data_IF_405370954300
#
_entry.id   IF_405370954300
#
_cell.length_a   1.000
_cell.length_b   1.000
_cell.length_c   1.000
_cell.angle_alpha   90.00
_cell.angle_beta   90.00
_cell.angle_gamma   90.00
#
_symmetry.space_group_name_H-M   'P 1'
#
loop_
_entity.id
_entity.type
_entity.pdbx_description
1 polymer ?
#
# COMPACT_ATOMS: atom_id res chain seq x y z
N UNK A 1 1.58 25.85 19.45
CA UNK A 1 2.89 23.92 19.44
C UNK A 1 2.82 23.16 20.37
N UNK A 2 3.10 22.26 19.99
CA UNK A 2 2.91 21.22 20.67
C UNK A 2 4.52 20.36 20.51
N UNK A 3 5.68 20.10 21.32
CA UNK A 3 6.43 19.46 20.92
C UNK A 3 6.92 17.81 20.56
N UNK A 4 7.27 17.72 19.28
CA UNK A 4 7.43 16.62 18.58
C UNK A 4 8.88 16.03 19.61
N UNK A 5 8.43 14.98 20.20
CA UNK A 5 9.20 14.25 20.94
C UNK A 5 10.27 12.98 20.16
N UNK A 6 11.57 13.37 19.82
CA UNK A 6 12.15 12.64 19.01
C UNK A 6 13.05 11.74 20.23
N UNK A 7 12.26 10.18 19.45
CA UNK A 7 13.23 9.30 20.08
C UNK A 7 14.12 8.35 19.15
N UNK A 8 14.92 8.17 19.20
CA UNK A 8 16.48 7.89 18.61
C UNK A 8 16.32 6.86 17.05
N UNK A 9 15.25 6.92 16.55
CA UNK A 9 15.36 6.25 15.11
C UNK A 9 13.77 6.11 14.61
N UNK A 10 12.90 6.80 15.49
CA UNK A 10 11.21 7.15 14.36
C UNK A 10 10.55 8.79 14.41
N UNK A 11 10.50 9.15 13.17
CA UNK A 11 10.19 10.20 12.56
C UNK A 11 8.22 9.99 13.01
N UNK A 12 7.95 11.18 13.84
CA UNK A 12 6.21 11.53 13.70
C UNK A 12 6.12 12.43 13.21
N UNK A 13 5.11 12.58 11.94
CA UNK A 13 4.64 13.71 11.26
C UNK A 13 3.74 13.58 11.45
N UNK A 14 2.86 15.19 11.94
CA UNK A 14 1.59 15.20 12.56
C UNK A 14 1.09 16.78 11.47
N UNK A 15 0.14 16.20 10.58
CA UNK A 15 -0.48 17.28 9.23
C UNK A 15 -2.08 17.21 9.77
N UNK A 16 -2.59 18.68 9.56
CA UNK A 16 -3.45 18.73 9.43
C UNK A 16 -4.38 18.81 8.05
N UNK A 17 -5.26 17.55 8.21
CA UNK A 17 -5.56 17.91 6.92
C UNK A 17 -6.78 18.55 6.00
N UNK A 18 -7.39 19.12 7.52
CA UNK A 18 -8.47 20.05 7.58
C UNK A 18 -8.82 20.27 9.07
N UNK A 19 -9.81 21.61 9.31
CA UNK A 19 -9.84 22.15 10.48
C UNK A 19 -10.40 21.18 11.87
N UNK A 20 -10.84 19.59 11.33
CA UNK A 20 -10.94 18.86 12.38
C UNK A 20 -10.52 17.61 12.43
N UNK A 21 -9.74 17.29 11.27
CA UNK A 21 -8.65 16.25 11.52
C UNK A 21 -7.58 16.13 11.06
N UNK A 22 -7.01 14.96 12.36
CA UNK A 22 -5.37 15.57 12.58
C UNK A 22 -4.62 13.69 11.43
N UNK A 23 -3.81 14.31 10.86
CA UNK A 23 -2.93 12.17 10.31
C UNK A 23 -1.79 13.12 11.12
N UNK A 24 -1.55 11.37 11.24
CA UNK A 24 -0.15 11.15 12.25
C UNK A 24 0.32 10.13 11.34
N UNK A 25 1.57 10.12 10.44
CA UNK A 25 2.37 9.19 9.74
C UNK A 25 3.74 9.02 10.96
N UNK A 26 3.81 7.56 10.71
CA UNK A 26 5.11 6.87 11.48
C UNK A 26 6.31 6.73 10.47
N UNK A 27 7.16 7.16 10.60
CA UNK A 27 8.68 6.44 9.23
C UNK A 27 9.80 6.41 10.56
N UNK A 28 10.36 5.07 10.24
CA UNK A 28 11.51 3.90 10.45
C UNK A 28 12.76 4.67 9.10
N UNK A 29 12.10 4.60 8.20
CA UNK A 29 13.23 4.91 6.99
C UNK A 29 13.34 6.15 6.77
N UNK A 30 13.30 7.15 7.58
CA UNK A 30 13.94 8.54 7.34
C UNK A 30 14.19 8.88 8.86
N UNK A 31 15.81 8.84 8.60
CA UNK A 31 16.46 9.43 9.94
C UNK A 31 16.75 10.69 9.60
N UNK A 32 16.82 11.54 8.78
CA UNK A 32 17.51 13.01 8.64
C UNK A 32 16.00 13.87 8.80
N UNK A 33 16.15 14.59 9.60
CA UNK A 33 15.23 16.11 10.45
C UNK A 33 15.34 17.08 9.73
N UNK A 34 15.74 17.44 8.31
CA UNK A 34 15.43 18.35 7.97
C UNK A 34 13.70 19.26 7.50
N UNK A 35 13.52 19.87 8.46
CA UNK A 35 12.22 20.76 8.62
C UNK A 35 12.10 21.59 7.36
N UNK A 36 12.16 20.54 5.97
CA UNK A 36 11.62 22.23 5.16
C UNK A 36 10.15 21.50 5.10
N UNK A 37 9.25 22.94 5.57
CA UNK A 37 7.62 23.03 6.42
C UNK A 37 6.94 22.73 5.06
N UNK A 38 7.23 22.81 3.47
CA UNK A 38 6.74 22.14 2.65
C UNK A 38 6.83 21.10 1.68
N UNK A 39 8.32 20.42 1.48
CA UNK A 39 9.00 19.47 0.91
C UNK A 39 9.03 18.55 1.46
N UNK A 40 9.17 17.99 2.47
CA UNK A 40 9.58 17.04 3.43
C UNK A 40 8.20 16.19 4.31
N UNK A 41 7.32 16.99 4.25
CA UNK A 41 6.13 16.49 4.89
C UNK A 41 5.76 16.12 3.47
N UNK A 42 5.20 16.63 2.35
CA UNK A 42 4.95 16.17 1.05
C UNK A 42 5.61 15.14 0.44
N UNK A 43 6.98 14.85 0.78
CA UNK A 43 7.75 13.37 0.30
C UNK A 43 7.03 12.39 1.32
N UNK A 44 7.23 12.05 2.43
CA UNK A 44 6.75 11.32 3.53
C UNK A 44 5.32 10.54 3.41
N UNK A 45 4.61 11.52 2.84
CA UNK A 45 3.23 11.42 2.51
C UNK A 45 3.11 11.26 0.91
N UNK A 46 3.15 11.44 -0.19
CA UNK A 46 3.67 10.70 -1.25
C UNK A 46 4.43 9.55 -1.19
N UNK A 47 5.33 8.92 0.04
CA UNK A 47 5.78 7.60 -0.26
C UNK A 47 4.65 6.74 0.71
N UNK A 48 3.91 7.20 1.35
CA UNK A 48 3.31 6.62 2.20
C UNK A 48 2.04 6.66 1.03
N UNK A 49 1.30 7.67 0.29
CA UNK A 49 0.54 7.25 -0.02
C UNK A 49 0.44 6.68 -1.54
N UNK A 50 1.34 6.50 -2.17
CA UNK A 50 2.22 5.81 -3.51
C UNK A 50 2.07 4.05 -3.00
N UNK A 51 2.79 4.32 -1.33
CA UNK A 51 2.84 2.42 -1.07
C UNK A 51 1.51 1.82 -0.88
N UNK A 52 0.58 2.78 0.06
CA UNK A 52 -0.56 2.44 0.90
C UNK A 52 -1.73 1.81 -0.04
N UNK A 53 -1.67 1.87 -1.20
CA UNK A 53 -2.86 1.17 -2.56
C UNK A 53 -2.82 -0.27 -2.57
N UNK A 54 -1.50 -0.74 -2.42
CA UNK A 54 -1.03 -2.16 -2.68
C UNK A 54 -1.89 -3.38 -2.22
N UNK A 55 -2.04 -3.39 -1.27
CA UNK A 55 -3.63 -4.55 -0.69
C UNK A 55 -4.49 -4.04 -1.02
N UNK A 56 -5.05 -3.08 -1.44
CA UNK A 56 -6.55 -2.24 -2.28
C UNK A 56 -6.94 -2.60 -3.35
N UNK A 57 -5.54 -2.96 -4.38
CA UNK A 57 -5.77 -3.01 -5.17
C UNK A 57 -5.56 -4.38 -5.89
N UNK A 58 -5.09 -5.06 -5.58
CA UNK A 58 -5.69 -6.79 -4.86
C UNK A 58 -6.71 -7.12 -4.62
N UNK A 59 -7.69 -6.42 -3.65
CA UNK A 59 -8.96 -6.62 -3.42
C UNK A 59 -9.84 -6.45 -4.35
N UNK A 60 -9.41 -4.92 -5.04
CA UNK A 60 -10.16 -4.65 -5.93
C UNK A 60 -10.52 -5.69 -7.02
N UNK A 61 -8.94 -6.43 -7.56
CA UNK A 61 -8.76 -7.16 -8.57
C UNK A 61 -9.62 -8.45 -8.29
N UNK A 62 -9.33 -8.99 -6.93
CA UNK A 62 -10.03 -10.17 -6.11
C UNK A 62 -11.64 -10.37 -6.63
N UNK A 63 -12.07 -8.91 -6.37
CA UNK A 63 -13.30 -9.00 -5.84
C UNK A 63 -14.36 -8.51 -7.69
N UNK A 64 -13.29 -7.75 -8.38
CA UNK A 64 -13.36 -8.04 -10.06
C UNK A 64 -13.76 -9.66 -10.84
N UNK A 65 -12.16 -10.06 -10.57
CA UNK A 65 -12.15 -11.47 -11.21
C UNK A 65 -12.88 -12.54 -10.18
N UNK A 66 -13.78 -12.63 -9.58
CA UNK A 66 -13.63 -13.14 -8.58
C UNK A 66 -14.27 -14.91 -9.13
N UNK A 67 -13.91 -15.51 -9.02
CA UNK A 67 -14.09 -17.41 -9.08
C UNK A 67 -14.97 -17.87 -7.89
N UNK A 68 -15.35 -16.96 -6.80
CA UNK A 68 -16.29 -17.44 -5.99
C UNK A 68 -17.71 -17.98 -6.19
N UNK A 69 -18.51 -19.21 -5.42
CA UNK A 69 -19.44 -19.25 -5.31
C UNK A 69 -20.15 -19.12 -4.16
N UNK A 70 -21.28 -18.70 -3.92
CA UNK A 70 -21.84 -19.02 -2.68
C UNK A 70 -21.64 -20.26 -2.27
N UNK A 71 -21.36 -21.08 -0.71
CA UNK A 71 -21.23 -21.84 -0.17
C UNK A 71 -21.51 -21.83 1.33
N UNK A 72 -21.72 -22.78 2.10
CA UNK A 72 -21.79 -22.59 3.61
C UNK A 72 -21.08 -23.14 4.33
N UNK A 73 -19.88 -23.84 3.53
CA UNK A 73 -18.28 -24.51 3.96
C UNK A 73 -17.65 -23.15 3.84
N UNK A 74 -16.98 -23.11 5.12
CA UNK A 74 -15.92 -21.98 5.38
C UNK A 74 -14.71 -22.28 4.59
N UNK A 75 -14.04 -23.99 4.58
CA UNK A 75 -12.95 -24.43 3.57
C UNK A 75 -13.21 -24.11 2.04
N UNK A 76 -14.28 -24.09 1.88
CA UNK A 76 -14.67 -23.69 -0.19
C UNK A 76 -14.58 -21.98 0.33
N UNK A 77 -15.07 -21.24 0.80
CA UNK A 77 -14.56 -20.08 0.39
C UNK A 77 -13.16 -19.66 0.72
N UNK A 78 -12.29 -20.34 1.39
CA UNK A 78 -10.74 -19.95 1.55
C UNK A 78 -10.25 -20.98 0.49
N UNK A 79 -10.45 -21.49 -0.13
CA UNK A 79 -10.06 -22.09 -1.52
C UNK A 79 -10.25 -21.34 -2.58
N UNK A 80 -11.53 -20.73 -2.44
CA UNK A 80 -11.73 -19.94 -3.82
C UNK A 80 -10.56 -18.28 -3.52
N UNK A 81 -11.39 -18.21 -2.44
CA UNK A 81 -10.09 -16.99 -2.11
C UNK A 81 -8.27 -17.26 -2.26
N UNK A 82 -8.04 -18.40 -2.26
CA UNK A 82 -6.41 -18.73 -2.49
C UNK A 82 -6.93 -18.85 -4.14
N UNK A 83 -6.98 -19.47 -4.79
CA UNK A 83 -7.23 -19.21 -6.23
C UNK A 83 -7.24 -17.85 -6.78
N UNK A 84 -8.39 -17.17 -6.42
CA UNK A 84 -8.22 -15.56 -6.92
C UNK A 84 -6.81 -15.28 -6.97
N UNK A 85 -6.79 -15.33 -5.61
CA UNK A 85 -5.14 -14.56 -5.13
C UNK A 85 -4.04 -15.25 -6.52
N UNK A 86 -3.87 -16.40 -6.64
CA UNK A 86 -3.24 -17.39 -7.37
C UNK A 86 -2.95 -16.92 -8.79
N UNK A 87 -4.64 -16.71 -9.33
CA UNK A 87 -4.73 -16.36 -10.72
C UNK A 87 -4.15 -14.96 -10.72
N UNK A 88 -3.98 -13.84 -9.81
CA UNK A 88 -3.86 -12.55 -10.25
C UNK A 88 -2.19 -12.94 -10.10
N UNK A 89 -1.34 -13.53 -9.34
CA UNK A 89 -0.39 -13.90 -9.16
C UNK A 89 0.57 -14.70 -10.05
N UNK A 90 -0.43 -15.39 -10.84
CA UNK A 90 0.19 -15.91 -12.15
C UNK A 90 0.31 -14.67 -13.48
N UNK A 91 -0.65 -14.15 -13.17
CA UNK A 91 -0.65 -13.16 -14.73
C UNK A 91 0.32 -12.40 -14.64
N UNK A 92 0.66 -11.66 -13.23
CA UNK A 92 1.79 -10.98 -12.52
C UNK A 92 3.29 -11.73 -13.64
N UNK A 93 3.79 -12.57 -13.18
CA UNK A 93 4.22 -13.33 -13.58
C UNK A 93 4.76 -13.25 -15.21
N UNK A 94 3.15 -13.54 -15.55
CA UNK A 94 3.30 -13.97 -17.17
C UNK A 94 3.05 -12.59 -18.10
N UNK A 95 2.82 -11.47 -17.60
CA UNK A 95 3.15 -10.51 -17.75
C UNK A 95 4.54 -9.96 -18.17
N UNK A 96 4.89 -9.82 -16.67
CA UNK A 96 6.54 -9.63 -16.33
C UNK A 96 7.64 -10.43 -17.26
N UNK A 97 7.38 -12.03 -17.33
CA UNK A 97 7.96 -12.60 -18.25
C UNK A 97 8.05 -12.70 -20.00
N UNK A 98 6.66 -12.69 -20.12
CA UNK A 98 6.53 -12.37 -21.83
C UNK A 98 6.36 -11.20 -22.21
N UNK A 99 5.60 -10.14 -21.47
CA UNK A 99 5.53 -8.79 -22.53
C UNK A 99 7.30 -8.08 -22.72
N UNK A 100 7.88 -8.04 -20.89
CA UNK A 100 9.21 -7.00 -20.89
C UNK A 100 9.74 -8.16 -22.12
N UNK A 101 9.93 -9.12 -22.40
CA UNK A 101 10.48 -10.11 -23.44
C UNK A 101 10.27 -9.57 -24.82
N UNK A 102 9.25 -9.01 -25.08
CA UNK A 102 8.76 -8.45 -26.40
C UNK A 102 9.29 -6.93 -26.85
N UNK A 103 9.13 -6.08 -25.59
CA UNK A 103 9.48 -4.68 -25.59
C UNK A 103 10.94 -4.69 -25.58
N UNK A 104 12.02 -5.60 -25.60
CA UNK A 104 13.38 -5.78 -25.68
C UNK A 104 14.03 -6.17 -26.84
N UNK A 105 12.87 -6.43 -27.79
CA UNK A 105 13.36 -6.90 -29.52
C UNK A 105 12.67 -4.92 -30.30
#
# INVERSE_FOLDING_TARGET
MAPVYFYFTMMSLQYLTTQRKHLSLISTMHSNSEVNPTLQSIAKHMTYSSTKGGADSLDELCNSMNCGRKTKRLAMEFFNNIINIAGINADIIYLHTFLQRSNWK
#
